data_IF_419125007844
#
_entry.id   IF_419125007844
#
_cell.length_a   1.000
_cell.length_b   1.000
_cell.length_c   1.000
_cell.angle_alpha   90.00
_cell.angle_beta   90.00
_cell.angle_gamma   90.00
#
_symmetry.space_group_name_H-M   'P 1'
#
loop_
_entity.id
_entity.type
_entity.pdbx_description
1 polymer ?
#
# COMPACT_ATOMS: atom_id res chain seq x y z
N UNK A 1 47.91 -14.73 3.85
CA UNK A 1 46.90 -14.77 5.89
C UNK A 1 45.52 -13.89 5.86
N UNK A 2 45.35 -12.49 5.28
CA UNK A 2 44.14 -12.07 5.10
C UNK A 2 42.77 -12.30 4.02
N UNK A 3 43.32 -12.85 3.22
CA UNK A 3 42.80 -13.64 1.65
C UNK A 3 41.81 -15.23 2.47
N UNK A 4 42.30 -16.10 2.93
CA UNK A 4 42.39 -17.04 3.60
C UNK A 4 41.30 -17.12 4.56
N UNK A 5 41.50 -15.82 5.74
CA UNK A 5 40.45 -15.87 6.54
C UNK A 5 39.22 -14.40 6.05
N UNK A 6 39.32 -14.33 4.90
CA UNK A 6 37.62 -13.69 4.78
C UNK A 6 36.93 -15.02 3.94
N UNK A 7 37.84 -15.83 3.27
CA UNK A 7 37.27 -17.08 2.26
C UNK A 7 36.36 -17.89 3.33
N UNK A 8 37.53 -17.97 4.80
CA UNK A 8 36.34 -18.75 5.36
C UNK A 8 35.31 -17.91 6.34
N UNK A 9 35.54 -16.79 6.19
CA UNK A 9 34.44 -16.17 7.09
C UNK A 9 33.33 -16.04 6.06
N UNK A 10 33.56 -15.82 5.09
CA UNK A 10 32.08 -16.13 3.86
C UNK A 10 31.60 -17.12 3.95
N UNK A 11 32.26 -18.32 3.90
CA UNK A 11 32.09 -19.58 3.82
C UNK A 11 31.16 -20.12 5.45
N UNK A 12 31.65 -19.61 6.69
CA UNK A 12 30.64 -19.23 7.81
C UNK A 12 29.95 -18.85 7.34
N UNK A 13 29.39 -17.65 6.64
CA UNK A 13 28.41 -17.07 6.99
C UNK A 13 27.15 -17.52 6.24
N UNK A 14 27.97 -17.93 4.99
CA UNK A 14 26.52 -19.13 3.89
C UNK A 14 26.42 -19.89 4.83
N UNK A 15 27.03 -20.96 5.19
CA UNK A 15 26.91 -22.13 5.91
C UNK A 15 25.82 -22.08 7.01
N UNK A 16 25.51 -20.59 7.39
CA UNK A 16 25.32 -20.76 9.04
C UNK A 16 23.49 -19.96 8.14
N UNK A 17 23.66 -19.18 7.11
CA UNK A 17 22.72 -19.17 6.29
C UNK A 17 21.87 -20.45 5.90
N UNK A 18 22.36 -21.37 5.17
CA UNK A 18 21.69 -22.60 5.07
C UNK A 18 21.76 -23.50 5.75
N UNK A 19 22.28 -23.13 7.28
CA UNK A 19 21.59 -23.87 8.82
C UNK A 19 20.57 -23.31 8.81
N UNK A 20 20.04 -21.97 8.63
CA UNK A 20 18.82 -21.55 9.16
C UNK A 20 17.58 -21.58 8.42
N UNK A 21 18.16 -21.39 6.97
CA UNK A 21 16.94 -22.07 5.98
C UNK A 21 16.52 -24.08 6.20
N UNK A 22 17.22 -24.64 6.69
CA UNK A 22 17.16 -25.66 6.39
C UNK A 22 16.62 -25.87 8.02
N UNK A 23 16.78 -25.20 8.77
CA UNK A 23 15.49 -25.39 10.31
C UNK A 23 14.80 -24.29 10.25
N UNK A 24 14.29 -23.83 9.45
CA UNK A 24 13.06 -22.85 8.89
C UNK A 24 11.95 -23.95 8.00
N UNK A 25 12.77 -24.71 7.10
CA UNK A 25 12.18 -25.91 6.16
C UNK A 25 11.98 -26.78 6.93
N UNK A 26 12.33 -27.40 7.77
CA UNK A 26 12.11 -28.65 8.82
C UNK A 26 10.84 -28.01 9.93
N UNK A 27 11.38 -26.89 10.56
CA UNK A 27 10.15 -26.62 11.20
C UNK A 27 9.10 -26.33 10.59
N UNK A 28 8.83 -25.90 9.54
CA UNK A 28 7.97 -25.43 8.09
C UNK A 28 7.08 -27.03 8.03
N UNK A 29 7.43 -28.13 7.74
CA UNK A 29 6.59 -29.22 7.74
C UNK A 29 6.11 -29.61 9.12
N UNK A 30 6.46 -29.17 10.44
CA UNK A 30 5.55 -29.80 11.29
C UNK A 30 4.05 -28.45 11.47
N UNK A 31 4.01 -27.41 11.07
CA UNK A 31 2.82 -26.42 11.02
C UNK A 31 1.55 -27.30 10.21
N UNK A 32 0.68 -26.95 11.12
CA UNK A 32 -0.91 -27.40 10.86
C UNK A 32 -1.17 -26.72 9.15
N UNK A 33 -1.69 -27.71 7.96
CA UNK A 33 -1.79 -26.99 7.07
C UNK A 33 -2.91 -25.77 6.73
N UNK A 34 -3.23 -25.66 7.71
CA UNK A 34 -4.33 -24.17 7.63
C UNK A 34 -3.77 -23.11 8.10
N UNK A 35 -2.93 -23.16 9.14
CA UNK A 35 -1.82 -22.11 9.46
C UNK A 35 -0.93 -22.37 8.37
N UNK A 36 -0.07 -23.31 7.52
CA UNK A 36 0.67 -23.03 6.45
C UNK A 36 -0.03 -21.67 5.48
N UNK A 37 -1.19 -22.16 4.80
CA UNK A 37 -2.18 -21.73 4.29
C UNK A 37 -2.48 -20.29 4.63
N UNK A 38 -2.70 -20.12 5.94
CA UNK A 38 -2.97 -18.42 6.41
C UNK A 38 -1.81 -17.64 6.34
N UNK A 39 -0.70 -18.37 6.82
CA UNK A 39 0.80 -17.94 6.70
C UNK A 39 0.93 -17.73 5.27
N UNK A 40 1.19 -18.17 4.15
CA UNK A 40 1.36 -18.01 2.96
C UNK A 40 0.41 -17.00 2.49
N UNK A 41 -0.77 -17.11 2.34
CA UNK A 41 -1.59 -15.97 2.19
C UNK A 41 -1.68 -14.56 2.60
N UNK A 42 -1.50 -14.47 4.43
CA UNK A 42 -0.74 -13.42 4.78
C UNK A 42 0.33 -12.93 4.38
N UNK A 43 1.50 -13.62 4.10
CA UNK A 43 2.75 -13.37 3.35
C UNK A 43 2.60 -12.85 1.75
N UNK A 44 1.45 -13.72 1.17
CA UNK A 44 0.98 -12.83 -0.56
C UNK A 44 0.53 -11.57 -0.53
N UNK A 45 -0.51 -11.43 0.88
CA UNK A 45 -1.19 -10.12 0.73
C UNK A 45 -0.14 -9.07 1.35
N UNK A 46 0.37 -9.06 2.24
CA UNK A 46 1.08 -8.16 3.01
C UNK A 46 2.93 -8.17 2.57
N UNK A 47 3.33 -8.89 1.69
CA UNK A 47 4.61 -9.15 1.52
C UNK A 47 5.14 -7.65 0.86
N UNK A 48 4.11 -6.46 0.34
CA UNK A 48 5.13 -5.20 0.17
C UNK A 48 5.34 -5.09 1.66
N UNK A 49 3.78 -4.66 2.22
CA UNK A 49 4.23 -4.36 3.35
C UNK A 49 5.14 -4.62 4.21
N UNK A 50 5.37 -5.98 4.72
CA UNK A 50 6.20 -6.93 5.24
C UNK A 50 7.82 -6.46 4.67
N UNK A 51 7.90 -6.57 3.68
CA UNK A 51 9.35 -6.17 2.82
C UNK A 51 9.75 -4.58 3.44
N UNK A 52 8.72 -3.59 3.49
CA UNK A 52 9.18 -2.48 3.50
C UNK A 52 9.37 -2.28 5.08
N UNK A 53 8.13 -3.06 5.81
CA UNK A 53 8.44 -2.42 7.45
C UNK A 53 9.94 -3.14 7.62
N UNK A 54 10.36 -4.44 7.15
CA UNK A 54 11.36 -5.25 7.99
C UNK A 54 12.43 -4.74 7.72
N UNK A 55 12.63 -4.23 5.96
CA UNK A 55 13.64 -3.08 5.31
C UNK A 55 14.07 -1.77 6.34
N UNK A 56 13.22 -1.43 7.00
CA UNK A 56 12.69 -0.25 7.78
C UNK A 56 13.11 -0.42 9.00
N UNK A 57 12.93 -1.50 9.34
CA UNK A 57 13.55 -1.96 11.20
C UNK A 57 15.16 -2.14 10.90
N UNK A 58 15.53 -2.80 10.12
CA UNK A 58 17.03 -2.97 9.81
C UNK A 58 17.35 -1.93 9.22
N UNK A 59 17.25 -0.82 8.33
CA UNK A 59 17.37 0.61 8.45
C UNK A 59 17.71 1.19 9.38
N UNK A 60 16.65 1.47 10.50
CA UNK A 60 16.30 1.97 11.67
C UNK A 60 17.73 1.22 12.82
N UNK A 61 17.94 0.10 12.56
CA UNK A 61 18.95 -0.52 13.68
C UNK A 61 20.19 -0.02 12.99
N UNK A 62 20.74 0.24 11.36
CA UNK A 62 21.82 0.24 10.89
C UNK A 62 22.20 2.63 11.32
N UNK A 63 21.31 2.68 11.18
CA UNK A 63 21.50 4.38 11.60
C UNK A 63 21.38 4.39 13.04
N UNK A 64 21.24 3.91 13.77
CA UNK A 64 21.15 3.67 15.43
C UNK A 64 23.02 3.70 15.43
N UNK A 65 23.66 2.01 14.85
CA UNK A 65 24.38 1.59 15.04
C UNK A 65 25.56 3.16 14.29
N UNK A 66 25.15 3.79 13.28
CA UNK A 66 26.09 4.56 12.23
C UNK A 66 26.33 5.98 13.39
N UNK A 67 25.21 6.17 14.01
CA UNK A 67 25.00 7.37 14.94
C UNK A 67 26.28 7.22 16.11
N UNK A 68 26.02 6.09 16.86
CA UNK A 68 27.07 5.68 17.68
C UNK A 68 28.33 5.79 17.85
N UNK A 69 28.43 5.17 16.60
CA UNK A 69 29.92 5.27 16.10
C UNK A 69 30.42 6.19 14.99
N UNK A 70 29.81 7.18 14.97
CA UNK A 70 30.00 8.24 13.87
C UNK A 70 31.42 8.87 14.09
N UNK A 71 31.74 8.78 14.85
CA UNK A 71 33.51 9.77 15.08
C UNK A 71 34.48 8.35 14.99
N UNK A 72 34.13 7.02 15.28
CA UNK A 72 35.22 5.70 14.98
C UNK A 72 34.79 5.37 13.39
N UNK A 73 34.42 6.46 12.43
CA UNK A 73 34.89 5.59 11.07
C UNK A 73 35.33 6.68 10.42
N UNK A 74 36.37 5.79 9.61
CA UNK A 74 37.27 6.19 8.46
C UNK A 74 36.76 7.14 7.32
N UNK A 75 36.95 7.95 6.45
CA UNK A 75 36.54 8.46 5.55
C UNK A 75 35.55 7.17 4.54
N UNK A 76 36.26 6.48 4.08
CA UNK A 76 36.17 5.40 2.95
C UNK A 76 34.43 4.89 4.13
N UNK A 77 34.72 4.44 4.85
CA UNK A 77 33.35 3.89 5.90
C UNK A 77 32.22 4.85 5.66
N UNK A 78 32.92 6.25 5.99
CA UNK A 78 31.20 6.93 5.89
C UNK A 78 31.14 7.31 4.55
N UNK A 79 31.96 7.34 3.05
CA UNK A 79 31.33 7.42 1.98
C UNK A 79 30.59 6.22 1.41
N UNK A 80 31.01 4.70 2.35
CA UNK A 80 30.11 3.73 2.14
C UNK A 80 28.73 3.63 2.55
N UNK A 81 28.84 4.49 3.83
CA UNK A 81 27.66 4.64 4.33
C UNK A 81 26.31 5.04 3.84
N UNK A 82 26.71 6.71 3.34
CA UNK A 82 26.34 7.47 2.44
C UNK A 82 25.58 6.71 1.26
N UNK A 83 26.33 5.77 0.88
CA UNK A 83 25.87 4.96 -0.49
C UNK A 83 24.50 4.03 0.12
N UNK A 84 24.87 3.70 1.15
CA UNK A 84 24.04 2.46 2.26
C UNK A 84 22.51 3.29 2.00
N UNK A 85 22.62 4.87 2.77
CA UNK A 85 21.41 5.59 3.37
C UNK A 85 20.93 6.04 1.66
N UNK A 86 21.37 6.12 0.79
CA UNK A 86 21.04 6.67 -0.53
C UNK A 86 20.52 5.35 -1.32
N UNK A 87 20.74 4.53 -1.77
CA UNK A 87 20.16 3.00 -2.11
C UNK A 87 18.58 2.73 -0.94
N UNK A 88 18.23 3.11 0.03
CA UNK A 88 17.52 2.57 1.12
C UNK A 88 16.64 3.92 0.69
N UNK A 89 17.19 4.96 0.25
CA UNK A 89 16.28 6.20 0.27
C UNK A 89 15.41 5.96 -1.23
N UNK A 90 15.97 5.92 -1.84
CA UNK A 90 15.72 4.87 -3.15
C UNK A 90 14.90 4.21 -3.26
N UNK A 91 15.37 2.86 -2.90
CA UNK A 91 14.02 2.04 -2.54
C UNK A 91 12.83 2.36 -1.88
N UNK A 92 12.32 2.95 -0.68
CA UNK A 92 11.34 3.71 -0.74
C UNK A 92 10.85 4.39 -1.33
N UNK A 93 11.33 5.40 -2.06
CA UNK A 93 10.87 6.07 -3.42
C UNK A 93 10.24 5.15 -4.17
N UNK A 94 10.86 3.78 -4.94
CA UNK A 94 10.07 3.18 -6.02
C UNK A 94 9.52 2.46 -4.94
N UNK A 95 9.67 1.86 -3.95
CA UNK A 95 8.27 0.44 -3.40
C UNK A 95 7.59 1.09 -2.62
N UNK A 96 7.81 1.73 -1.90
CA UNK A 96 6.69 2.71 -1.06
C UNK A 96 5.84 3.62 -2.00
N UNK A 97 6.49 4.68 -2.27
CA UNK A 97 5.55 6.24 -3.22
C UNK A 97 5.64 5.73 -4.48
N UNK A 98 6.13 4.71 -5.21
CA UNK A 98 5.21 4.68 -6.79
C UNK A 98 4.80 3.10 -6.66
N UNK A 99 4.66 2.26 -5.53
CA UNK A 99 3.93 1.52 -5.32
C UNK A 99 2.92 1.06 -4.89
N UNK A 100 2.35 2.24 -3.90
CA UNK A 100 1.25 2.59 -3.23
C UNK A 100 0.81 3.74 -3.29
N UNK A 101 1.36 4.17 -3.54
CA UNK A 101 0.28 5.76 -3.69
C UNK A 101 0.25 6.74 -5.14
N UNK A 102 0.42 5.75 -6.45
CA UNK A 102 -0.12 6.66 -7.61
C UNK A 102 -1.64 6.12 -8.07
N UNK A 103 -2.14 7.14 -7.71
CA UNK A 103 -3.32 7.87 -8.61
C UNK A 103 -3.27 7.31 -10.23
N UNK A 104 -3.27 5.99 -10.30
CA UNK A 104 -3.95 5.56 -12.26
C UNK A 104 -4.51 6.12 -12.52
N UNK A 105 -5.71 6.69 -12.22
CA UNK A 105 -7.50 7.02 -12.74
C UNK A 105 -6.81 7.52 -14.15
N UNK A 106 -7.97 7.55 -14.86
CA UNK A 106 -7.92 8.29 -16.25
C UNK A 106 -9.52 9.03 -16.43
N UNK A 107 -9.62 10.09 -15.42
CA UNK A 107 -11.23 10.90 -15.37
C UNK A 107 -11.75 11.35 -16.53
N UNK A 108 -10.53 11.33 -17.51
CA UNK A 108 -11.48 11.64 -18.74
C UNK A 108 -11.61 10.81 -19.91
N UNK A 109 -11.20 9.21 -19.95
CA UNK A 109 -11.45 8.10 -20.42
C UNK A 109 -12.43 7.47 -20.00
N UNK A 110 -12.39 6.97 -18.88
CA UNK A 110 -12.93 5.68 -17.41
C UNK A 110 -13.98 6.70 -16.71
N UNK A 111 -15.16 7.39 -17.07
CA UNK A 111 -16.16 7.78 -16.09
C UNK A 111 -17.17 6.74 -15.94
N UNK A 112 -17.12 6.20 -14.43
CA UNK A 112 -18.18 5.52 -13.78
C UNK A 112 -19.46 5.90 -13.24
N UNK A 113 -19.38 7.37 -13.53
CA UNK A 113 -20.92 7.84 -12.37
C UNK A 113 -22.17 7.26 -13.34
N UNK A 114 -22.32 7.09 -13.78
CA UNK A 114 -23.46 6.02 -14.65
C UNK A 114 -23.52 4.60 -13.50
N UNK A 115 -22.24 3.89 -13.85
CA UNK A 115 -22.23 2.47 -13.41
C UNK A 115 -22.26 2.32 -11.76
N UNK A 116 -21.38 3.25 -11.33
CA UNK A 116 -21.53 3.45 -9.68
C UNK A 116 -22.32 4.47 -9.27
N UNK A 117 -23.46 5.11 -9.54
CA UNK A 117 -24.23 5.33 -9.08
C UNK A 117 -23.82 6.65 -8.84
N UNK A 118 -22.54 7.68 -8.93
CA UNK A 118 -22.53 9.07 -8.97
C UNK A 118 -23.46 9.62 -9.45
N UNK A 119 -23.13 11.21 -9.57
CA UNK A 119 -23.51 12.04 -10.39
C UNK A 119 -23.94 12.82 -8.98
N UNK A 120 -25.18 14.02 -9.40
CA UNK A 120 -25.54 14.74 -8.16
C UNK A 120 -26.69 13.93 -7.14
N UNK A 121 -26.17 14.39 -6.02
CA UNK A 121 -26.99 13.82 -4.65
C UNK A 121 -27.37 14.86 -3.56
N UNK A 122 -28.53 14.89 -3.05
CA UNK A 122 -29.13 15.27 -2.41
C UNK A 122 -28.94 14.81 -1.18
N UNK A 123 -28.23 15.65 0.06
CA UNK A 123 -28.57 15.12 1.62
C UNK A 123 -28.76 16.59 2.93
N UNK A 124 -29.93 15.94 3.31
CA UNK A 124 -30.22 17.05 4.09
C UNK A 124 -30.40 18.79 3.41
N UNK A 125 -30.90 18.70 2.41
CA UNK A 125 -30.71 19.91 1.54
C UNK A 125 -29.83 20.73 0.68
N UNK A 126 -28.46 19.95 1.22
CA UNK A 126 -27.50 20.66 0.41
C UNK A 126 -27.10 19.38 -0.75
N UNK A 127 -26.47 20.24 -1.80
CA UNK A 127 -26.11 19.30 -2.72
C UNK A 127 -24.79 18.97 -2.99
N UNK A 128 -24.42 17.54 -3.55
CA UNK A 128 -23.09 17.14 -3.54
C UNK A 128 -22.91 16.93 -4.68
N UNK A 129 -21.96 17.27 -5.84
CA UNK A 129 -21.30 16.07 -6.87
C UNK A 129 -20.95 14.59 -6.02
N UNK A 130 -20.97 13.67 -6.76
CA UNK A 130 -19.97 12.20 -6.68
C UNK A 130 -19.47 12.32 -8.12
N UNK A 131 -18.18 12.21 -8.66
CA UNK A 131 -17.75 12.03 -9.35
C UNK A 131 -16.46 10.78 -9.37
N UNK A 132 -16.81 9.98 -10.03
CA UNK A 132 -16.63 8.15 -9.62
C UNK A 132 -15.51 8.12 -11.14
N UNK A 133 -14.12 7.81 -11.50
CA UNK A 133 -13.47 7.74 -12.28
C UNK A 133 -12.56 6.29 -12.23
N UNK A 134 -11.84 5.66 -13.17
CA UNK A 134 -11.52 4.31 -13.07
C UNK A 134 -9.71 4.81 -13.52
N UNK A 135 -8.71 3.56 -13.67
CA UNK A 135 -8.14 3.61 -14.59
C UNK A 135 -7.82 2.86 -15.85
N UNK A 136 -9.06 2.11 -15.99
CA UNK A 136 -9.73 1.17 -17.00
C UNK A 136 -8.61 -0.01 -17.47
N UNK A 137 -7.97 -0.34 -16.38
CA UNK A 137 -6.63 -1.67 -16.33
C UNK A 137 -7.20 -2.16 -15.05
N UNK A 138 -7.72 -3.05 -15.33
CA UNK A 138 -8.08 -4.28 -14.68
C UNK A 138 -6.48 -4.66 -14.36
N UNK A 139 -5.39 -5.19 -13.18
CA UNK A 139 -4.73 -5.33 -12.99
C UNK A 139 -4.51 -6.75 -12.85
N UNK A 140 -3.65 -6.59 -14.39
CA UNK A 140 -2.76 -8.05 -15.01
C UNK A 140 -2.14 -8.17 -14.08
N UNK A 141 -2.12 -8.24 -13.20
CA UNK A 141 -1.03 -9.10 -11.89
C UNK A 141 -0.65 -10.59 -12.47
N UNK A 142 0.19 -11.07 -12.75
CA UNK A 142 0.08 -12.35 -13.08
C UNK A 142 -0.21 -13.55 -11.86
N UNK A 143 -0.53 -13.31 -11.09
CA UNK A 143 -1.22 -13.76 -10.23
C UNK A 143 -2.80 -13.24 -9.55
N UNK A 144 -3.69 -12.70 -10.16
CA UNK A 144 -5.11 -13.31 -10.04
C UNK A 144 -5.46 -12.00 -9.39
N UNK A 145 -5.40 -10.65 -9.29
CA UNK A 145 -6.14 -9.73 -8.62
C UNK A 145 -6.67 -9.51 -9.64
N UNK A 146 -8.02 -8.70 -10.03
CA UNK A 146 -9.00 -8.44 -11.29
C UNK A 146 -9.58 -7.21 -11.02
N UNK A 147 -8.63 -6.33 -9.71
CA UNK A 147 -9.53 -4.98 -9.20
C UNK A 147 -8.90 -4.44 -10.27
N UNK A 148 -10.03 -3.44 -10.31
CA UNK A 148 -9.33 -1.78 -11.21
C UNK A 148 -9.40 -0.44 -9.79
N UNK A 149 -8.54 0.21 -9.96
CA UNK A 149 -8.19 1.37 -9.50
C UNK A 149 -9.82 2.30 -9.45
N UNK A 150 -10.16 3.17 -8.74
CA UNK A 150 -11.48 3.52 -8.68
C UNK A 150 -10.83 4.53 -7.69
N UNK A 151 -10.97 6.25 -8.02
CA UNK A 151 -11.14 6.95 -7.57
C UNK A 151 -12.92 7.78 -7.70
N UNK A 152 -12.91 8.21 -6.32
CA UNK A 152 -13.97 8.51 -6.05
C UNK A 152 -14.01 10.27 -5.28
N UNK A 153 -15.09 11.35 -6.04
CA UNK A 153 -14.27 13.09 -5.76
C UNK A 153 -15.94 13.23 -5.04
N UNK A 154 -15.95 13.63 -4.11
CA UNK A 154 -17.50 14.48 -3.60
C UNK A 154 -16.65 16.11 -3.47
N UNK A 155 -18.00 16.65 -4.29
CA UNK A 155 -17.66 18.49 -4.00
C UNK A 155 -18.89 18.49 -4.03
N UNK A 156 -18.74 20.05 -3.47
CA UNK A 156 -20.08 20.90 -3.22
C UNK A 156 -20.83 21.22 -4.79
N UNK A 157 -22.22 21.70 -4.65
CA UNK A 157 -22.80 21.97 -5.98
C UNK A 157 -21.46 23.26 -6.49
N UNK A 158 -21.04 24.69 -6.49
CA UNK A 158 -20.15 25.03 -6.49
C UNK A 158 -18.67 24.54 -7.59
N UNK A 159 -18.97 23.14 -6.88
CA UNK A 159 -17.43 22.85 -7.62
C UNK A 159 -16.16 22.65 -6.86
N UNK A 160 -16.20 22.59 -5.56
CA UNK A 160 -14.94 23.13 -4.19
C UNK A 160 -14.96 21.70 -4.29
N UNK A 161 -13.86 21.46 -4.21
CA UNK A 161 -13.65 19.41 -3.91
C UNK A 161 -13.82 19.62 -2.20
N UNK A 162 -14.85 18.39 -1.94
CA UNK A 162 -14.60 18.19 -0.20
C UNK A 162 -13.62 17.14 0.16
N UNK A 163 -13.68 15.74 -0.62
CA UNK A 163 -13.17 14.81 0.03
C UNK A 163 -13.00 13.81 -1.66
N UNK A 164 -11.62 13.17 -1.23
CA UNK A 164 -11.24 12.28 -2.52
C UNK A 164 -10.82 11.13 -1.76
N UNK A 165 -11.20 9.66 -2.36
CA UNK A 165 -10.67 9.10 -1.59
C UNK A 165 -10.69 7.46 -3.16
N UNK A 166 -8.79 7.07 -3.21
CA UNK A 166 -9.04 5.65 -4.06
C UNK A 166 -9.07 4.73 -3.65
N UNK A 167 -9.69 3.59 -4.11
CA UNK A 167 -10.53 2.45 -3.82
C UNK A 167 -9.93 1.59 -4.96
N UNK A 168 -10.39 -0.02 -4.35
CA UNK A 168 -10.30 -0.90 -6.05
C UNK A 168 -11.99 -1.65 -5.60
N UNK A 169 -11.79 -1.70 -6.88
CA UNK A 169 -13.20 -2.12 -7.16
C UNK A 169 -12.96 -3.57 -8.14
N UNK A 170 -14.17 -5.04 -7.41
CA UNK A 170 -13.79 -5.71 -8.59
C UNK A 170 -15.02 -5.86 -9.02
N UNK A 171 -14.80 -5.78 -10.36
CA UNK A 171 -16.34 -6.00 -11.10
C UNK A 171 -17.01 -6.95 -11.38
N UNK A 172 -16.45 -8.45 -10.99
CA UNK A 172 -17.10 -9.92 -11.52
C UNK A 172 -17.38 -9.69 -10.13
N UNK A 173 -17.72 -8.93 -9.05
CA UNK A 173 -18.07 -9.25 -7.50
C UNK A 173 -19.81 -9.03 -7.25
N UNK A 174 -19.85 -9.43 -5.99
CA UNK A 174 -21.49 -9.18 -6.20
C UNK A 174 -22.32 -8.46 -6.36
N UNK A 175 -23.17 -8.41 -6.68
CA UNK A 175 -24.50 -7.16 -7.66
C UNK A 175 -24.66 -6.13 -6.63
N UNK A 176 -24.23 -4.84 -6.63
CA UNK A 176 -24.57 -3.73 -5.76
C UNK A 176 -23.26 -3.24 -4.81
N UNK A 177 -22.01 -4.50 -4.95
CA UNK A 177 -20.96 -3.90 -3.84
C UNK A 177 -20.14 -2.81 -5.23
N UNK A 178 -20.19 -2.93 -6.47
CA UNK A 178 -19.86 -1.86 -7.44
C UNK A 178 -20.48 -0.42 -7.47
N UNK A 179 -21.02 -0.45 -6.31
CA UNK A 179 -22.39 0.97 -6.62
C UNK A 179 -21.75 2.00 -5.09
N UNK A 180 -22.16 2.90 -5.18
CA UNK A 180 -21.81 3.80 -4.21
C UNK A 180 -23.52 4.20 -3.37
N UNK A 181 -23.98 3.87 -2.19
CA UNK A 181 -24.99 3.99 -1.50
C UNK A 181 -25.00 5.49 -0.66
N UNK A 182 -25.66 6.58 -0.43
CA UNK A 182 -26.11 6.94 0.68
C UNK A 182 -27.27 6.41 1.87
N UNK A 183 -26.48 6.34 2.69
CA UNK A 183 -26.98 5.76 4.09
C UNK A 183 -26.78 6.72 4.98
N UNK A 184 -28.16 7.12 5.84
CA UNK A 184 -27.34 8.14 7.50
C UNK A 184 -26.48 9.12 7.04
N UNK A 185 -26.50 9.98 6.10
CA UNK A 185 -25.70 10.96 5.98
C UNK A 185 -24.35 10.60 5.67
N UNK A 186 -24.41 9.46 5.04
CA UNK A 186 -22.64 8.83 4.76
C UNK A 186 -23.16 8.11 3.20
N UNK A 187 -22.10 8.77 1.95
CA UNK A 187 -21.88 8.02 1.20
C UNK A 187 -20.96 6.78 1.69
N UNK A 188 -21.82 5.71 1.00
CA UNK A 188 -21.26 4.15 1.26
C UNK A 188 -20.59 3.91 0.26
N UNK A 189 -19.29 2.86 0.24
CA UNK A 189 -18.65 2.99 -0.86
C UNK A 189 -18.03 1.42 -0.59
N UNK A 190 -18.14 0.46 -1.66
CA UNK A 190 -16.99 -0.80 -1.59
C UNK A 190 -15.34 -0.56 -1.91
N UNK A 191 -14.58 -0.81 -0.54
CA UNK A 191 -13.00 -0.88 -1.22
C UNK A 191 -13.10 -2.24 -1.50
N UNK A 192 -12.36 -3.12 -2.61
CA UNK A 192 -11.77 -4.91 -2.72
C UNK A 192 -10.39 -4.85 -2.40
N UNK A 193 -9.72 -3.80 -1.86
CA UNK A 193 -8.39 -3.89 -0.96
C UNK A 193 -8.61 -5.06 0.10
N UNK A 194 -9.90 -5.17 0.78
CA UNK A 194 -10.41 -5.21 1.74
C UNK A 194 -10.85 -6.80 2.24
N UNK A 195 -10.48 -7.90 2.47
CA UNK A 195 -11.16 -9.07 2.38
C UNK A 195 -12.34 -9.09 3.58
N UNK A 196 -11.76 -8.89 5.01
CA UNK A 196 -13.15 -9.41 5.48
C UNK A 196 -14.48 -7.58 6.29
N UNK A 197 -13.68 -6.27 5.93
CA UNK A 197 -14.68 -5.24 5.85
C UNK A 197 -14.03 -4.35 5.09
N UNK A 198 -14.89 -4.43 3.85
CA UNK A 198 -14.63 -3.72 2.33
C UNK A 198 -15.72 -2.50 2.47
N UNK A 199 -16.93 -2.30 3.32
CA UNK A 199 -17.80 -1.18 3.37
C UNK A 199 -17.19 0.10 4.04
N UNK A 200 -16.57 1.01 3.33
CA UNK A 200 -15.79 2.53 3.42
C UNK A 200 -16.97 3.29 3.53
N UNK A 201 -16.84 4.42 4.07
CA UNK A 201 -17.99 5.39 4.17
C UNK A 201 -17.26 6.54 4.22
N UNK A 202 -17.96 8.30 3.52
CA UNK A 202 -17.61 9.25 3.79
C UNK A 202 -18.25 9.95 4.51
N UNK A 203 -18.39 11.05 5.63
CA UNK A 203 -19.67 11.50 6.16
C UNK A 203 -20.25 12.82 5.05
N UNK A 204 -20.98 13.19 4.96
CA UNK A 204 -21.98 13.98 4.81
C UNK A 204 -22.29 14.84 5.29
N UNK A 205 -22.02 16.35 5.48
CA UNK A 205 -20.99 17.00 5.18
C UNK A 205 -19.14 15.94 5.46
N UNK A 206 -18.49 16.03 4.44
CA UNK A 206 -17.40 15.55 5.06
C UNK A 206 -16.55 16.18 6.04
N UNK A 207 -15.89 15.54 6.53
CA UNK A 207 -14.88 16.07 7.98
C UNK A 207 -13.59 16.75 7.91
N UNK A 208 -13.53 17.59 8.86
CA UNK A 208 -12.27 18.52 8.18
C UNK A 208 -11.11 18.12 7.47
N UNK A 209 -10.71 16.87 8.35
CA UNK A 209 -9.73 15.70 7.83
C UNK A 209 -9.59 15.29 6.11
N UNK A 210 -10.97 15.05 5.44
CA UNK A 210 -11.08 14.69 4.44
C UNK A 210 -11.23 15.52 3.55
N UNK A 211 -11.20 16.83 3.92
CA UNK A 211 -11.60 18.01 3.11
C UNK A 211 -9.53 18.45 2.91
N UNK A 212 -8.72 18.44 4.49
CA UNK A 212 -7.64 18.52 4.38
C UNK A 212 -6.43 17.32 3.43
N UNK A 213 -6.93 15.90 3.39
CA UNK A 213 -6.70 15.05 2.46
C UNK A 213 -7.35 15.10 0.82
N UNK A 214 -8.28 15.63 0.95
CA UNK A 214 -8.44 16.06 -0.79
C UNK A 214 -7.51 17.43 -1.36
N UNK A 215 -7.07 18.34 -0.19
CA UNK A 215 -6.13 19.29 -0.58
C UNK A 215 -4.74 18.57 -0.90
N UNK A 216 -4.25 17.53 0.40
CA UNK A 216 -3.29 17.18 -0.07
C UNK A 216 -3.03 15.39 0.07
N UNK A 217 -3.52 15.24 -1.58
CA UNK A 217 -3.46 13.56 -1.75
C UNK A 217 -2.17 12.92 -1.13
N UNK A 218 -1.28 13.11 -0.74
CA UNK A 218 -0.05 12.35 -0.23
C UNK A 218 -0.33 11.41 0.92
N UNK A 219 -1.06 12.03 1.65
CA UNK A 219 -1.35 11.55 2.94
C UNK A 219 -2.04 10.17 3.76
N UNK A 220 -2.95 9.85 2.69
CA UNK A 220 -3.83 8.85 3.25
C UNK A 220 -3.85 7.52 1.95
N UNK A 221 -3.62 6.44 2.36
CA UNK A 221 -3.80 5.13 2.38
C UNK A 221 -4.48 4.50 3.39
#
# INVERSE_FOLDING_TARGET
MKKCYLLVTILKVVLSVIAIYLVVDIGWTFVPVDVHNAITIFALVHTKLAIFGITSIIFGFYVYRLVRNFNRFSRAKRAGAAIVTLVFFAFVYLVGYRGIMIDRTDCQRFNYNVKMNGGVKQVDGITYIVNICGSGVRSNGFLGDQNEQVKLVVSEAHGSTLATRLFFVFWDGRPGEDSTIIRKNKLVYFDASDEDDSERSISLPPTTFDWVAAKFPIWIR
#
